data_IF_571187565605
#
_entry.id   IF_571187565605
#
_cell.length_a   1.000
_cell.length_b   1.000
_cell.length_c   1.000
_cell.angle_alpha   90.00
_cell.angle_beta   90.00
_cell.angle_gamma   90.00
#
_symmetry.space_group_name_H-M   'P 1'
#
loop_
_entity.id
_entity.type
_entity.pdbx_description
1 polymer ?
#
# COMPACT_ATOMS: atom_id res chain seq x y z
N UNK A 1 6.74 2.56 48.05
CA UNK A 1 5.74 3.02 46.89
C UNK A 1 6.43 4.32 46.89
N UNK A 2 6.83 4.42 45.53
CA UNK A 2 7.54 6.29 45.38
C UNK A 2 6.64 6.72 44.02
N UNK A 3 6.24 7.88 43.94
CA UNK A 3 5.61 8.20 42.73
C UNK A 3 6.54 8.39 41.40
N UNK A 4 6.11 8.15 40.17
CA UNK A 4 7.00 8.30 38.99
C UNK A 4 7.31 10.16 38.53
N UNK A 5 7.86 10.63 38.75
CA UNK A 5 8.39 11.98 38.33
C UNK A 5 7.81 12.15 36.20
N UNK A 6 7.11 12.74 36.43
CA UNK A 6 6.58 13.03 34.70
C UNK A 6 7.71 13.92 34.47
N UNK A 7 7.78 13.77 33.16
CA UNK A 7 8.59 14.40 31.92
C UNK A 7 8.39 15.58 31.27
N UNK A 8 8.97 16.63 31.06
CA UNK A 8 7.86 17.57 30.34
C UNK A 8 8.04 17.41 28.90
N UNK A 9 6.78 17.53 28.19
CA UNK A 9 6.66 17.44 26.36
C UNK A 9 7.59 18.53 25.78
N UNK A 10 8.31 18.41 24.96
CA UNK A 10 8.55 19.94 23.98
C UNK A 10 7.86 19.67 23.22
N UNK A 11 8.01 21.36 23.29
CA UNK A 11 6.93 22.13 21.84
C UNK A 11 7.38 22.11 20.97
N UNK A 12 6.78 21.89 19.68
CA UNK A 12 7.17 22.00 18.55
C UNK A 12 7.12 23.65 17.90
N UNK A 13 7.63 23.63 17.19
CA UNK A 13 7.84 25.14 16.54
C UNK A 13 6.90 25.09 15.26
N UNK A 14 5.81 26.28 15.12
CA UNK A 14 4.65 26.50 13.94
C UNK A 14 5.70 26.06 12.69
N UNK A 15 4.91 25.68 11.50
CA UNK A 15 5.82 26.19 10.45
C UNK A 15 5.92 27.33 9.57
N UNK A 16 6.74 27.85 9.25
CA UNK A 16 7.09 29.44 7.91
C UNK A 16 5.20 28.92 6.79
N UNK A 17 5.29 29.51 6.41
CA UNK A 17 3.82 30.41 5.28
C UNK A 17 4.66 30.08 4.40
N UNK A 18 3.84 29.50 3.04
CA UNK A 18 4.16 29.58 2.10
C UNK A 18 4.29 30.19 1.09
N UNK A 19 4.77 29.84 -0.19
CA UNK A 19 5.54 31.11 -1.35
C UNK A 19 4.04 30.46 -2.47
N UNK A 20 2.99 31.65 -2.83
CA UNK A 20 2.47 31.63 -3.93
C UNK A 20 3.74 32.13 -5.65
N UNK A 21 3.39 31.36 -5.99
CA UNK A 21 4.21 31.66 -7.15
C UNK A 21 3.07 31.28 -8.77
N UNK A 22 2.61 32.24 -8.98
CA UNK A 22 2.36 32.68 -10.33
C UNK A 22 3.09 32.93 -11.31
N UNK A 23 2.73 31.47 -12.29
CA UNK A 23 3.78 32.01 -13.60
C UNK A 23 3.11 31.83 -14.89
N UNK A 24 3.09 32.44 -15.56
CA UNK A 24 2.44 32.44 -16.89
C UNK A 24 2.10 31.53 -17.72
N UNK A 25 1.07 31.62 -18.35
CA UNK A 25 0.84 30.66 -19.79
C UNK A 25 1.47 30.93 -20.99
N UNK A 26 2.13 29.95 -21.53
CA UNK A 26 3.03 30.17 -23.00
C UNK A 26 2.08 29.07 -23.68
N UNK A 27 1.71 29.47 -24.55
CA UNK A 27 0.63 28.51 -25.76
C UNK A 27 1.66 27.61 -26.36
N UNK A 28 1.44 25.98 -26.35
CA UNK A 28 2.22 25.15 -27.12
C UNK A 28 0.17 24.72 -28.20
N UNK A 29 0.15 24.96 -29.35
CA UNK A 29 -0.28 24.14 -30.40
C UNK A 29 -0.15 22.68 -30.83
N UNK A 30 -0.91 22.27 -31.19
CA UNK A 30 -1.66 20.77 -31.18
C UNK A 30 -0.82 20.09 -32.20
N UNK A 31 -0.04 19.07 -31.37
CA UNK A 31 0.31 17.86 -32.72
C UNK A 31 -0.81 16.73 -33.28
N UNK A 32 -1.53 16.79 -34.28
CA UNK A 32 -1.49 15.76 -34.59
C UNK A 32 -1.03 14.53 -34.85
N UNK A 33 -1.00 13.39 -33.78
CA UNK A 33 -0.64 12.23 -33.47
C UNK A 33 -1.73 11.39 -33.31
N UNK A 34 -2.70 11.00 -34.20
CA UNK A 34 -3.88 10.17 -34.25
C UNK A 34 -3.33 8.79 -34.46
N UNK A 35 -2.80 8.33 -33.33
CA UNK A 35 -2.27 7.09 -33.41
C UNK A 35 -3.31 6.46 -32.08
N UNK A 36 -4.48 5.12 -32.63
CA UNK A 36 -5.31 5.07 -31.63
C UNK A 36 -4.30 4.31 -30.29
N UNK A 37 -4.10 4.51 -29.70
CA UNK A 37 -3.56 3.53 -28.09
C UNK A 37 -4.55 2.92 -28.06
N UNK A 38 -4.19 1.40 -27.94
CA UNK A 38 -5.04 0.26 -27.24
C UNK A 38 -5.78 0.86 -26.05
N UNK A 39 -6.69 0.55 -25.42
CA UNK A 39 -7.53 1.17 -24.08
C UNK A 39 -6.28 0.61 -23.13
N UNK A 40 -6.02 1.43 -22.34
CA UNK A 40 -5.23 1.01 -21.25
C UNK A 40 -6.19 0.51 -20.34
N UNK A 41 -6.30 -1.06 -20.10
CA UNK A 41 -6.81 -1.92 -19.23
C UNK A 41 -6.34 -1.00 -18.02
N UNK A 42 -7.47 -0.59 -16.74
CA UNK A 42 -7.48 0.09 -16.47
C UNK A 42 -6.72 -0.57 -15.23
N UNK A 43 -5.99 -0.34 -14.66
CA UNK A 43 -4.90 -0.88 -13.23
C UNK A 43 -6.36 -1.61 -12.37
N UNK A 44 -6.31 -2.54 -12.35
CA UNK A 44 -7.47 -3.60 -11.69
C UNK A 44 -7.23 -2.77 -9.65
N UNK A 45 -8.31 -2.39 -9.42
CA UNK A 45 -7.66 -1.47 -8.01
C UNK A 45 -6.49 -2.55 -7.21
N UNK A 46 -5.77 -2.27 -6.95
CA UNK A 46 -5.18 -2.97 -6.33
C UNK A 46 -5.51 -2.83 -4.60
N UNK A 47 -6.39 -4.23 -4.22
CA UNK A 47 -7.20 -3.59 -2.77
C UNK A 47 -5.72 -4.27 -2.09
N UNK A 48 -5.21 -3.37 -1.18
CA UNK A 48 -4.23 -3.49 -0.28
C UNK A 48 -5.28 -3.61 1.01
N UNK A 49 -5.02 -4.84 1.56
CA UNK A 49 -5.77 -5.60 2.65
C UNK A 49 -4.66 -5.49 3.76
N UNK A 50 -4.86 -5.12 4.94
CA UNK A 50 -4.11 -5.42 6.66
C UNK A 50 -4.98 -6.86 6.66
N UNK A 51 -4.24 -7.47 6.92
CA UNK A 51 -4.80 -8.75 8.00
C UNK A 51 -3.73 -9.01 8.72
N UNK A 52 -4.03 -8.90 10.35
CA UNK A 52 -3.84 -8.88 11.43
C UNK A 52 -3.56 -10.66 11.74
N UNK A 53 -2.49 -11.62 11.44
CA UNK A 53 -2.28 -12.27 11.76
C UNK A 53 -1.52 -12.87 13.01
N UNK A 54 -2.27 -13.78 14.22
CA UNK A 54 -1.51 -13.67 15.23
C UNK A 54 0.02 -14.53 14.96
N UNK A 55 1.05 -14.17 16.32
CA UNK A 55 2.08 -14.28 15.97
C UNK A 55 2.50 -15.90 15.17
N UNK A 56 2.32 -16.67 16.05
CA UNK A 56 2.34 -18.40 15.44
C UNK A 56 2.01 -18.55 14.13
N UNK A 57 0.44 -18.03 13.78
CA UNK A 57 0.39 -18.37 12.64
C UNK A 57 1.23 -17.32 11.60
N UNK A 58 1.59 -15.95 11.75
CA UNK A 58 2.49 -15.73 10.61
C UNK A 58 3.88 -16.16 10.73
N UNK A 59 4.37 -16.84 11.83
CA UNK A 59 5.42 -17.51 11.69
C UNK A 59 5.14 -19.01 10.90
N UNK A 60 4.27 -19.66 10.79
CA UNK A 60 4.20 -20.97 10.23
C UNK A 60 4.25 -20.52 8.65
N UNK A 61 3.09 -19.46 8.09
CA UNK A 61 3.20 -19.10 7.13
C UNK A 61 4.53 -18.30 6.08
N UNK A 62 5.54 -18.28 7.60
CA UNK A 62 6.66 -17.43 6.75
C UNK A 62 7.48 -18.53 6.26
N UNK A 63 7.54 -19.53 7.35
CA UNK A 63 8.34 -20.76 6.99
C UNK A 63 7.96 -21.93 5.69
N UNK A 64 6.89 -21.87 5.70
CA UNK A 64 5.99 -21.74 4.76
C UNK A 64 6.62 -21.58 3.17
N UNK A 65 6.37 -20.11 3.37
CA UNK A 65 6.84 -18.77 2.14
C UNK A 65 8.48 -19.65 2.25
N UNK A 66 9.31 -19.54 2.97
CA UNK A 66 10.81 -19.56 2.93
C UNK A 66 11.17 -21.28 2.29
N UNK A 67 10.34 -22.11 2.51
CA UNK A 67 10.75 -23.57 1.66
C UNK A 67 9.93 -23.42 0.42
N UNK A 68 8.86 -23.09 -0.19
CA UNK A 68 8.51 -22.49 -1.02
C UNK A 68 8.87 -21.60 -2.23
N UNK A 69 9.91 -20.65 -1.40
CA UNK A 69 10.62 -19.49 -2.59
C UNK A 69 9.81 -18.33 -2.73
N UNK A 70 8.23 -18.03 -1.69
CA UNK A 70 7.68 -17.09 -1.73
C UNK A 70 7.77 -16.64 -0.62
N UNK A 71 7.21 -14.48 -1.04
CA UNK A 71 6.77 -13.86 -0.02
C UNK A 71 5.39 -14.64 0.98
N UNK A 72 5.35 -14.17 1.83
CA UNK A 72 4.14 -14.49 3.19
C UNK A 72 2.90 -13.96 2.30
N UNK A 73 3.11 -12.91 1.91
CA UNK A 73 1.65 -12.72 1.48
C UNK A 73 1.22 -13.22 0.19
N UNK A 74 2.19 -13.87 -0.58
CA UNK A 74 1.61 -14.88 -1.78
C UNK A 74 1.33 -16.45 -1.22
N UNK A 75 1.97 -16.64 -0.57
CA UNK A 75 1.29 -18.13 0.80
C UNK A 75 0.15 -17.23 1.17
N UNK A 76 -0.55 -16.40 1.81
CA UNK A 76 -1.86 -15.99 2.20
C UNK A 76 -2.36 -15.91 0.89
N UNK A 77 -2.23 -15.32 -0.12
CA UNK A 77 -2.97 -15.15 -1.01
C UNK A 77 -3.51 -16.73 -1.75
N UNK A 78 -2.64 -17.68 -1.83
CA UNK A 78 -2.97 -18.75 -2.52
C UNK A 78 -3.91 -19.65 -1.30
N UNK A 79 -3.43 -19.32 -0.25
CA UNK A 79 -4.62 -20.24 0.80
C UNK A 79 -5.90 -19.43 1.08
N UNK A 80 -6.46 -18.19 0.31
CA UNK A 80 -6.91 -17.83 0.76
C UNK A 80 -7.96 -18.12 -0.47
N UNK A 81 -7.42 -18.31 -1.94
CA UNK A 81 -7.98 -19.00 -2.98
C UNK A 81 -7.99 -20.58 -2.97
N UNK A 82 -7.61 -21.12 -2.47
CA UNK A 82 -7.70 -22.66 -2.12
C UNK A 82 -9.17 -22.82 -1.45
N UNK A 83 -9.34 -21.74 -0.30
CA UNK A 83 -10.23 -22.08 0.55
C UNK A 83 -11.76 -21.49 -0.24
N UNK A 84 -11.37 -20.22 -1.32
CA UNK A 84 -12.65 -19.72 -2.21
C UNK A 84 -12.99 -21.40 -2.58
N UNK A 85 -11.95 -22.02 -3.72
CA UNK A 85 -11.98 -22.63 -4.71
C UNK A 85 -12.83 -23.62 -3.69
N UNK A 86 -12.46 -24.24 -2.76
CA UNK A 86 -13.29 -25.61 -2.11
C UNK A 86 -14.35 -25.29 -1.54
N UNK A 87 -14.85 -24.21 -1.28
CA UNK A 87 -16.40 -23.26 -0.75
C UNK A 87 -16.97 -22.92 -2.11
N UNK A 88 -16.72 -22.86 -3.21
CA UNK A 88 -17.41 -22.46 -4.38
C UNK A 88 -17.90 -20.74 -4.17
N UNK A 89 -16.73 -20.07 -3.91
CA UNK A 89 -16.63 -18.59 -3.59
C UNK A 89 -16.02 -17.90 -4.91
N UNK A 90 -16.43 -17.37 -5.55
CA UNK A 90 -16.30 -16.43 -6.69
C UNK A 90 -15.82 -15.52 -6.63
#
# INVERSE_FOLDING_TARGET
MAPPTAAPTPTQPVPPAAPAHTVETEAQSPAANTAPRPPRARPEPEIQTNIGLKYPVRDLLDRIGMVEGRNIKTVVAAAILEYAKNHGID
#
